data_IF_954559378428
#
_entry.id   IF_954559378428
#
_cell.length_a   1.000
_cell.length_b   1.000
_cell.length_c   1.000
_cell.angle_alpha   90.00
_cell.angle_beta   90.00
_cell.angle_gamma   90.00
#
_symmetry.space_group_name_H-M   'P 1'
#
loop_
_entity.id
_entity.type
_entity.pdbx_description
1 polymer ?
#
# COMPACT_ATOMS: atom_id res chain seq x y z
N UNK A 1 4.37 2.63 47.11
CA UNK A 1 4.31 2.53 45.93
C UNK A 1 3.49 3.78 44.88
N UNK A 2 4.43 4.59 44.43
CA UNK A 2 3.99 5.55 43.64
C UNK A 2 3.10 5.53 42.29
N UNK A 3 2.08 5.78 42.41
CA UNK A 3 1.45 5.57 41.18
C UNK A 3 1.75 6.55 40.12
N UNK A 4 2.58 6.13 38.98
CA UNK A 4 2.74 6.73 37.81
C UNK A 4 1.60 7.00 36.85
N UNK A 5 1.48 8.41 37.52
CA UNK A 5 -0.16 8.91 36.51
C UNK A 5 0.73 9.19 34.97
N UNK A 6 0.19 8.45 33.91
CA UNK A 6 0.81 8.13 32.36
C UNK A 6 0.26 9.83 31.90
N UNK A 7 1.65 10.36 31.40
CA UNK A 7 1.81 12.04 31.53
C UNK A 7 0.59 12.17 30.54
N UNK A 8 -0.48 13.29 30.88
CA UNK A 8 -1.52 13.64 29.53
C UNK A 8 -1.50 14.75 28.75
N UNK A 9 0.12 14.96 28.62
CA UNK A 9 0.70 15.81 27.62
C UNK A 9 1.45 14.87 26.71
N UNK A 10 1.59 13.53 27.05
CA UNK A 10 2.00 12.16 25.82
C UNK A 10 0.77 12.11 25.57
N UNK A 11 -0.40 12.18 25.59
CA UNK A 11 -2.00 11.97 25.28
C UNK A 11 -2.50 13.28 24.35
N UNK A 12 -1.67 14.49 24.28
CA UNK A 12 -1.73 15.83 23.63
C UNK A 12 -1.26 15.67 22.32
N UNK A 13 0.08 14.94 22.26
CA UNK A 13 0.58 14.60 21.03
C UNK A 13 0.21 13.53 19.99
N UNK A 14 -0.59 12.43 20.52
CA UNK A 14 -1.41 11.91 20.41
C UNK A 14 -2.34 11.67 19.48
N UNK A 15 -3.31 13.32 20.23
CA UNK A 15 -4.49 13.17 19.65
C UNK A 15 -4.97 13.89 18.23
N UNK A 16 -3.99 13.98 17.46
CA UNK A 16 -3.83 14.44 16.27
C UNK A 16 -4.03 13.91 15.27
N UNK A 17 -3.97 12.31 15.03
CA UNK A 17 -4.75 11.58 14.32
C UNK A 17 -6.34 11.57 14.09
N UNK A 18 -6.89 12.16 14.58
CA UNK A 18 -8.43 12.79 13.65
C UNK A 18 -8.12 13.91 13.17
N UNK A 19 -7.38 14.77 13.61
CA UNK A 19 -6.81 16.07 12.53
C UNK A 19 -5.82 15.33 11.40
N UNK A 20 -5.24 14.51 11.53
CA UNK A 20 -4.55 14.44 10.01
C UNK A 20 -5.38 13.57 8.89
N UNK A 21 -6.35 12.96 9.91
CA UNK A 21 -7.14 11.74 8.66
C UNK A 21 -8.31 12.81 8.33
N UNK A 22 -8.96 13.75 9.44
CA UNK A 22 -9.43 15.01 8.88
C UNK A 22 -9.18 15.83 7.92
N UNK A 23 -8.00 16.03 7.75
CA UNK A 23 -7.60 16.88 6.58
C UNK A 23 -7.05 16.28 5.20
N UNK A 24 -6.74 15.18 5.43
CA UNK A 24 -5.94 13.89 4.65
C UNK A 24 -6.92 13.54 3.72
N UNK A 25 -7.72 13.12 4.61
CA UNK A 25 -9.28 12.26 3.75
C UNK A 25 -10.43 12.91 4.48
N UNK A 26 -11.01 13.81 3.83
CA UNK A 26 -12.12 14.57 4.37
C UNK A 26 -13.50 13.86 4.39
N UNK A 27 -13.62 13.02 2.95
CA UNK A 27 -14.53 12.70 2.63
C UNK A 27 -14.36 11.56 4.09
N UNK A 28 -15.60 10.91 4.52
CA UNK A 28 -15.86 9.98 5.85
C UNK A 28 -15.84 8.88 5.22
N UNK A 29 -16.22 8.41 3.99
CA UNK A 29 -16.41 7.25 3.51
C UNK A 29 -14.88 6.41 2.83
N UNK A 30 -14.35 7.82 1.85
CA UNK A 30 -13.19 7.67 1.65
C UNK A 30 -12.01 7.17 2.84
N UNK A 31 -11.79 7.64 3.71
CA UNK A 31 -11.48 7.31 5.07
C UNK A 31 -11.64 5.95 5.36
N UNK A 32 -12.64 5.96 5.98
CA UNK A 32 -13.19 4.35 6.05
C UNK A 32 -12.76 2.97 5.29
N UNK A 33 -13.01 3.39 3.81
CA UNK A 33 -12.44 2.52 2.65
C UNK A 33 -10.65 2.63 3.03
N UNK A 34 -10.17 3.80 3.27
CA UNK A 34 -8.96 3.19 3.74
C UNK A 34 -8.09 2.38 5.05
N UNK A 35 -9.22 2.76 5.52
CA UNK A 35 -9.04 2.31 7.24
C UNK A 35 -9.12 0.69 7.03
N UNK A 36 -10.39 0.67 6.26
CA UNK A 36 -10.80 -0.85 6.12
C UNK A 36 -9.96 -2.07 5.85
N UNK A 37 -9.05 -1.04 4.61
CA UNK A 37 -8.14 -2.14 3.66
C UNK A 37 -7.14 -2.06 4.57
N UNK A 38 -6.54 -1.07 5.08
CA UNK A 38 -5.16 -1.11 6.19
C UNK A 38 -5.91 -2.20 7.19
N UNK A 39 -6.56 -2.29 7.46
CA UNK A 39 -6.85 -3.39 8.22
C UNK A 39 -7.13 -4.79 8.01
N UNK A 40 -7.36 -4.89 6.79
CA UNK A 40 -7.58 -6.11 6.22
C UNK A 40 -6.38 -6.61 5.44
N UNK A 41 -5.25 -5.32 5.55
CA UNK A 41 -3.92 -5.71 4.90
C UNK A 41 -3.50 -6.53 6.34
N UNK A 42 -3.53 -6.69 7.42
CA UNK A 42 -3.42 -7.26 8.36
C UNK A 42 -4.12 -8.48 8.72
N UNK A 43 -4.45 -9.01 8.28
CA UNK A 43 -5.60 -10.07 8.06
C UNK A 43 -4.61 -11.02 7.18
N UNK A 44 -5.07 -12.76 7.55
CA UNK A 44 -5.00 -13.63 6.72
C UNK A 44 -5.80 -13.73 5.82
N UNK A 45 -6.79 -13.16 5.22
CA UNK A 45 -7.81 -13.37 4.39
C UNK A 45 -7.17 -12.87 2.85
N UNK A 46 -8.13 -13.47 1.95
CA UNK A 46 -7.79 -12.65 0.52
C UNK A 46 -8.79 -11.96 -0.64
N UNK A 47 -9.26 -10.84 -0.52
CA UNK A 47 -10.16 -10.41 -1.46
C UNK A 47 -9.36 -9.97 -2.35
N UNK A 48 -8.61 -10.14 -2.98
CA UNK A 48 -7.64 -10.21 -4.22
C UNK A 48 -8.05 -8.52 -4.69
N UNK A 49 -7.90 -7.80 -3.56
CA UNK A 49 -7.89 -6.50 -4.18
C UNK A 49 -6.62 -5.64 -3.83
N UNK A 50 -6.50 -4.59 -4.41
CA UNK A 50 -5.36 -3.44 -3.96
C UNK A 50 -5.85 -2.05 -4.25
N UNK A 51 -5.19 -1.29 -3.00
CA UNK A 51 -5.26 0.00 -3.45
C UNK A 51 -4.47 1.13 -4.25
N UNK A 52 -4.84 1.89 -4.82
CA UNK A 52 -4.35 2.98 -6.04
C UNK A 52 -4.43 4.43 -5.69
N UNK A 53 -3.10 4.61 -4.94
CA UNK A 53 -3.37 5.93 -4.47
C UNK A 53 -2.92 6.88 -5.30
N UNK A 54 -3.62 7.98 -5.51
CA UNK A 54 -3.40 9.45 -6.54
C UNK A 54 -3.66 10.45 -6.15
N UNK A 55 -2.20 11.10 -6.09
CA UNK A 55 -2.59 12.50 -5.84
C UNK A 55 -1.03 13.43 -5.53
N UNK A 56 -1.08 14.65 -5.66
CA UNK A 56 0.26 15.17 -6.47
C UNK A 56 0.90 15.53 -5.11
N UNK A 57 0.85 15.05 -4.07
CA UNK A 57 2.13 15.70 -3.23
C UNK A 57 1.65 16.37 -2.13
N UNK A 58 2.10 16.47 -0.57
CA UNK A 58 1.36 16.69 0.36
C UNK A 58 0.38 17.24 0.73
N UNK A 59 -0.04 16.01 0.22
CA UNK A 59 -1.47 15.65 0.77
C UNK A 59 -1.95 14.51 2.08
N UNK A 60 -0.56 14.63 3.25
CA UNK A 60 -0.79 12.97 3.88
C UNK A 60 -0.81 11.63 3.47
N UNK A 61 -0.45 11.62 2.03
CA UNK A 61 -0.50 9.91 1.22
C UNK A 61 0.49 9.39 1.94
N UNK A 62 2.09 9.87 2.02
CA UNK A 62 3.22 9.44 2.84
C UNK A 62 3.42 8.44 4.15
N UNK A 63 2.54 10.45 4.92
CA UNK A 63 2.11 9.70 6.10
C UNK A 63 1.89 8.17 6.08
N UNK A 64 0.37 7.99 5.96
CA UNK A 64 -0.39 6.93 5.81
C UNK A 64 0.21 6.01 5.63
N UNK A 65 0.94 6.10 4.01
CA UNK A 65 2.44 4.68 3.66
C UNK A 65 3.11 4.65 4.98
N UNK A 66 3.51 5.37 5.50
CA UNK A 66 4.50 4.80 6.86
C UNK A 66 3.90 4.63 7.64
N UNK A 67 2.38 4.84 8.32
CA UNK A 67 1.48 4.17 8.96
C UNK A 67 1.53 2.59 8.55
N UNK A 68 0.97 2.86 7.49
CA UNK A 68 0.95 1.07 6.92
C UNK A 68 1.91 0.46 7.11
N UNK A 69 3.40 0.59 6.48
CA UNK A 69 4.56 0.16 6.79
C UNK A 69 5.26 -0.55 7.98
N UNK A 70 4.48 0.67 9.07
CA UNK A 70 4.51 0.25 10.52
C UNK A 70 4.26 -1.05 11.00
N UNK A 71 2.81 -1.12 10.68
CA UNK A 71 1.88 -2.32 10.81
C UNK A 71 2.54 -3.64 10.83
N UNK A 72 3.21 -3.68 9.42
CA UNK A 72 3.59 -5.02 8.90
C UNK A 72 5.08 -5.42 9.46
N UNK A 73 5.04 -6.31 9.87
CA UNK A 73 6.62 -7.23 10.73
C UNK A 73 7.79 -7.24 9.43
N UNK A 74 7.23 -7.53 7.47
CA UNK A 74 7.91 -7.27 6.68
C UNK A 74 6.87 -6.63 5.48
N UNK A 75 7.52 -5.05 5.35
CA UNK A 75 6.75 -4.22 4.07
C UNK A 75 8.03 -4.09 2.94
N UNK A 76 8.20 -4.13 1.88
CA UNK A 76 8.53 -4.33 0.58
C UNK A 76 8.60 -3.11 -0.51
N UNK A 77 9.43 -2.38 -0.65
CA UNK A 77 8.90 -1.35 -1.71
C UNK A 77 9.25 -2.37 -3.40
N UNK A 78 8.32 -2.19 -3.98
CA UNK A 78 8.06 -3.06 -5.43
C UNK A 78 8.52 -2.35 -6.44
N UNK A 79 8.41 -2.21 -7.64
CA UNK A 79 8.37 -1.58 -8.71
C UNK A 79 7.57 -2.29 -9.92
N UNK A 80 6.72 -1.53 -10.33
CA UNK A 80 5.78 -1.98 -11.23
C UNK A 80 6.15 -2.64 -12.61
N UNK A 81 7.01 -1.98 -13.17
CA UNK A 81 7.91 -2.03 -14.15
C UNK A 81 8.61 -3.31 -14.01
N UNK A 82 9.00 -3.93 -12.93
CA UNK A 82 9.57 -5.21 -12.74
C UNK A 82 9.14 -6.10 -11.62
N UNK A 83 8.12 -6.79 -12.26
CA UNK A 83 7.08 -7.70 -11.68
C UNK A 83 7.75 -9.17 -12.17
N UNK A 84 9.00 -9.15 -11.88
CA UNK A 84 9.05 -10.85 -12.54
C UNK A 84 10.74 -11.32 -12.03
N UNK A 85 11.27 -12.48 -12.29
CA UNK A 85 12.21 -13.07 -12.21
C UNK A 85 12.64 -12.73 -10.71
N UNK A 86 14.40 -11.84 -10.65
CA UNK A 86 15.15 -11.69 -9.23
C UNK A 86 14.40 -10.58 -8.61
N UNK A 87 13.54 -9.55 -9.24
CA UNK A 87 13.23 -8.24 -8.41
C UNK A 87 12.32 -8.50 -7.41
N UNK A 88 11.04 -9.71 -7.83
CA UNK A 88 10.22 -10.78 -6.91
C UNK A 88 10.71 -11.35 -5.57
N UNK A 89 12.53 -11.37 -5.52
CA UNK A 89 13.32 -11.97 -4.48
C UNK A 89 12.24 -11.48 -3.13
N UNK A 90 12.44 -10.26 -2.85
CA UNK A 90 12.22 -9.48 -1.91
C UNK A 90 10.83 -9.70 -1.00
N UNK A 91 9.69 -10.44 -2.10
CA UNK A 91 8.49 -10.20 -1.87
C UNK A 91 8.43 -11.42 -1.07
N UNK A 92 9.53 -12.33 -0.78
CA UNK A 92 9.42 -13.96 0.49
C UNK A 92 9.10 -13.36 1.60
N UNK A 93 8.33 -13.61 2.14
CA UNK A 93 7.95 -13.70 3.65
C UNK A 93 7.35 -12.17 3.63
N UNK A 94 6.84 -10.95 2.97
CA UNK A 94 6.37 -10.17 3.03
C UNK A 94 5.21 -10.40 3.42
N UNK A 95 4.06 -9.22 4.10
CA UNK A 95 3.30 -9.35 4.20
C UNK A 95 2.42 -7.58 3.61
N UNK A 96 3.26 -6.64 3.13
CA UNK A 96 2.71 -5.64 2.40
C UNK A 96 4.18 -5.23 1.32
N UNK A 97 3.12 -4.95 -0.12
CA UNK A 97 3.86 -4.77 -0.90
C UNK A 97 3.70 -3.34 -1.42
N UNK A 98 4.54 -2.34 -1.50
CA UNK A 98 4.11 -0.63 -1.95
C UNK A 98 4.75 -0.79 -2.96
N UNK A 99 4.66 0.17 -3.97
CA UNK A 99 5.03 0.78 -4.98
C UNK A 99 4.76 2.38 -4.79
N UNK A 100 6.07 2.74 -4.07
CA UNK A 100 6.08 4.46 -4.32
C UNK A 100 5.82 4.76 -5.46
N UNK A 101 6.28 4.50 -6.47
CA UNK A 101 6.01 5.38 -7.48
C UNK A 101 4.77 4.39 -8.72
N UNK A 102 4.22 5.69 -9.90
CA UNK A 102 3.21 4.72 -10.99
C UNK A 102 4.28 5.16 -11.91
N UNK A 103 4.74 3.92 -12.75
CA UNK A 103 5.76 4.01 -13.81
C UNK A 103 4.75 5.12 -14.87
N UNK A 104 5.45 5.55 -15.68
CA UNK A 104 5.10 5.92 -17.15
C UNK A 104 5.18 4.65 -18.40
N UNK A 105 5.73 4.14 -18.37
CA UNK A 105 6.17 2.77 -18.63
C UNK A 105 5.23 1.41 -18.69
N UNK A 106 4.99 0.94 -20.20
CA UNK A 106 3.67 -0.57 -19.76
C UNK A 106 3.93 -1.30 -18.22
N UNK A 107 2.90 -1.62 -17.97
CA UNK A 107 3.06 -3.03 -16.36
C UNK A 107 2.96 -3.80 -16.78
N UNK A 108 3.56 -4.62 -16.22
CA UNK A 108 2.97 -6.46 -16.60
C UNK A 108 1.72 -6.28 -15.77
N UNK A 109 0.50 -5.89 -16.31
CA UNK A 109 -0.91 -6.36 -15.78
C UNK A 109 -0.96 -7.73 -15.02
N UNK A 110 -0.88 -8.62 -16.22
CA UNK A 110 -1.06 -10.34 -15.58
C UNK A 110 -0.22 -10.40 -14.17
N UNK A 111 1.31 -10.85 -14.21
CA UNK A 111 1.86 -10.60 -13.33
C UNK A 111 1.47 -9.71 -11.75
N UNK A 112 1.01 -8.77 -11.69
CA UNK A 112 0.52 -7.99 -11.11
C UNK A 112 -0.89 -8.50 -10.42
N UNK A 113 -1.72 -8.90 -11.49
CA UNK A 113 -3.21 -9.57 -10.96
C UNK A 113 -2.91 -11.00 -10.00
N UNK A 114 -1.47 -11.91 -10.95
CA UNK A 114 -1.37 -12.88 -10.39
C UNK A 114 -0.97 -12.81 -8.48
N UNK A 115 -0.28 -11.66 -8.28
CA UNK A 115 0.52 -11.21 -7.15
C UNK A 115 -0.49 -10.73 -6.56
N UNK A 116 -1.51 -10.13 -6.36
CA UNK A 116 -2.65 -9.64 -5.85
C UNK A 116 -3.72 -10.61 -5.34
N UNK A 117 -4.10 -11.15 -6.72
CA UNK A 117 -4.53 -12.62 -6.05
C UNK A 117 -3.91 -14.19 -5.11
N UNK A 118 -2.53 -13.18 -4.94
CA UNK A 118 -1.66 -14.53 -4.54
C UNK A 118 -1.67 -15.77 -4.73
N UNK A 119 -1.85 -15.68 -6.19
CA UNK A 119 -0.93 -17.07 -6.85
C UNK A 119 0.17 -17.49 -7.19
N UNK A 120 0.33 -18.88 -7.17
CA UNK A 120 2.17 -19.37 -7.22
C UNK A 120 2.84 -18.49 -8.37
N UNK A 121 4.05 -18.00 -8.34
CA UNK A 121 4.73 -17.72 -8.74
C UNK A 121 6.03 -17.99 -9.09
N UNK A 122 7.16 -17.89 -10.07
CA UNK A 122 8.34 -18.24 -9.85
C UNK A 122 9.55 -17.44 -9.74
N UNK A 123 10.04 -17.95 -8.71
CA UNK A 123 11.08 -16.47 -8.07
C UNK A 123 12.25 -17.02 -8.66
N UNK A 124 13.35 -16.56 -9.02
CA UNK A 124 14.53 -16.50 -9.71
C UNK A 124 15.77 -15.04 -9.54
N UNK A 125 16.00 -16.16 -7.94
CA UNK A 125 17.18 -15.13 -7.56
C UNK A 125 18.73 -15.43 -8.24
N UNK A 126 19.34 -14.56 -7.99
CA UNK A 126 20.92 -14.43 -8.86
C UNK A 126 21.79 -15.42 -7.63
N UNK A 127 22.09 -16.73 -9.15
CA UNK A 127 23.35 -17.32 -8.51
C UNK A 127 22.19 -18.41 -7.40
N UNK A 128 21.30 -18.44 -7.16
CA UNK A 128 20.40 -19.50 -6.68
C UNK A 128 19.63 -20.48 -8.06
N UNK A 129 19.13 -21.42 -7.36
CA UNK A 129 18.07 -22.11 -7.87
C UNK A 129 16.62 -21.38 -7.67
N UNK A 130 15.76 -21.63 -8.81
CA UNK A 130 14.54 -20.86 -9.00
C UNK A 130 13.83 -22.15 -7.73
N UNK A 131 12.70 -20.89 -7.84
CA UNK A 131 11.47 -21.41 -6.15
C UNK A 131 10.37 -21.27 -6.76
N UNK A 132 9.51 -22.13 -6.76
CA UNK A 132 7.97 -21.40 -6.69
C UNK A 132 7.54 -20.80 -5.27
N UNK A 133 6.61 -19.72 -5.07
CA UNK A 133 6.60 -19.41 -4.06
C UNK A 133 4.98 -18.78 -4.07
N UNK A 134 4.36 -18.59 -2.91
CA UNK A 134 2.54 -18.07 -2.69
C UNK A 134 2.56 -17.27 -2.17
N UNK A 135 2.80 -16.23 -2.26
CA UNK A 135 3.08 -14.53 -1.70
C UNK A 135 1.43 -14.16 -1.08
N UNK A 136 1.93 -13.85 0.57
CA UNK A 136 0.88 -13.03 1.03
C UNK A 136 0.74 -11.97 1.22
N UNK A 137 1.48 -11.13 0.64
CA UNK A 137 1.57 -9.11 0.91
C UNK A 137 0.40 -8.74 -0.13
N UNK A 138 -0.12 -8.02 0.45
CA UNK A 138 -1.33 -7.04 0.25
C UNK A 138 -0.72 -6.17 -0.93
N UNK A 139 -1.57 -4.96 -1.17
CA UNK A 139 -0.83 -4.11 -2.59
C UNK A 139 -1.16 -2.59 -2.17
N UNK A 140 -0.45 -1.75 -1.95
CA UNK A 140 -0.44 -0.57 -1.57
C UNK A 140 0.26 0.42 -3.29
N UNK A 141 -0.47 0.76 -3.79
CA UNK A 141 0.53 1.84 -5.21
C UNK A 141 0.00 3.11 -4.90
N UNK A 142 0.97 3.61 -5.08
CA UNK A 142 1.27 5.22 -4.74
C UNK A 142 1.53 5.98 -5.95
N UNK A 143 1.26 6.87 -6.55
CA UNK A 143 1.95 8.01 -7.49
C UNK A 143 0.44 8.54 -7.98
N UNK A 144 1.24 9.98 -8.97
CA UNK A 144 0.71 11.56 -8.92
C UNK A 144 -0.38 10.68 -10.53
N UNK A 145 -0.04 9.82 -11.06
CA UNK A 145 -1.03 9.48 -12.61
C UNK A 145 -1.45 8.07 -12.24
N UNK A 146 -2.16 7.55 -13.01
CA UNK A 146 -2.97 6.22 -13.09
C UNK A 146 -1.53 5.61 -13.80
N UNK A 147 -1.36 4.10 -13.77
CA UNK A 147 -0.48 3.41 -14.71
C UNK A 147 -0.78 3.09 -15.86
N UNK A 148 0.05 3.45 -16.74
CA UNK A 148 -0.33 2.95 -18.46
C UNK A 148 -0.55 1.56 -18.41
N UNK A 149 -1.24 1.31 -18.89
CA UNK A 149 -2.75 0.05 -18.72
C UNK A 149 -3.07 0.11 -20.57
N UNK A 150 -2.99 -1.58 -20.64
CA UNK A 150 -3.65 -1.87 -22.05
C UNK A 150 -4.76 -2.74 -22.22
N UNK A 151 -5.44 -3.51 -20.92
CA UNK A 151 -5.96 -4.14 -20.21
C UNK A 151 -7.33 -3.17 -19.62
N UNK A 152 -8.16 -2.99 -19.95
CA UNK A 152 -9.22 -2.50 -19.56
C UNK A 152 -10.21 -3.16 -19.33
N UNK A 153 -10.16 -4.57 -18.84
CA UNK A 153 -11.06 -5.47 -18.76
C UNK A 153 -11.72 -5.13 -17.26
N UNK A 154 -13.02 -5.81 -17.32
CA UNK A 154 -13.71 -5.68 -15.58
C UNK A 154 -12.79 -6.19 -14.47
N UNK A 155 -11.89 -7.62 -14.98
CA UNK A 155 -11.11 -8.44 -14.18
C UNK A 155 -9.89 -7.74 -14.03
N UNK A 156 -9.67 -6.44 -14.61
CA UNK A 156 -8.87 -5.23 -13.80
C UNK A 156 -9.07 -4.55 -12.48
N UNK A 157 -9.91 -3.80 -13.01
CA UNK A 157 -10.74 -2.82 -12.26
C UNK A 157 -11.40 -3.40 -10.87
N UNK A 158 -12.09 -4.24 -11.03
CA UNK A 158 -12.76 -4.97 -9.66
C UNK A 158 -11.36 -5.17 -8.80
N UNK A 159 -9.69 -5.31 -8.95
CA UNK A 159 -8.72 -5.26 -7.91
C UNK A 159 -8.35 -4.01 -7.46
N UNK A 160 -8.82 -3.01 -7.79
CA UNK A 160 -8.03 -1.51 -7.55
C UNK A 160 -9.55 -0.83 -7.16
N UNK A 161 -9.23 -0.66 -5.62
CA UNK A 161 -9.76 0.48 -5.37
C UNK A 161 -8.82 1.83 -5.49
N UNK A 162 -9.18 2.45 -6.00
CA UNK A 162 -9.20 3.99 -6.62
C UNK A 162 -9.44 5.23 -5.49
N UNK A 163 -7.63 5.37 -4.95
CA UNK A 163 -8.06 6.44 -3.94
C UNK A 163 -7.61 8.03 -4.28
N UNK A 164 -8.35 9.35 -4.30
CA UNK A 164 -7.65 10.19 -5.00
C UNK A 164 -6.98 11.00 -3.44
N UNK A 165 -5.89 11.58 -3.06
CA UNK A 165 -5.43 12.12 -2.26
C UNK A 165 -5.75 13.91 -2.83
N UNK A 166 -6.60 14.38 -2.46
CA UNK A 166 -6.89 15.72 -3.33
C UNK A 166 -6.72 17.00 -2.24
N UNK A 167 -6.81 16.51 -1.11
CA UNK A 167 -6.63 17.22 0.65
C UNK A 167 -5.01 17.76 -0.03
N UNK A 168 -4.94 19.37 0.23
CA UNK A 168 -3.36 19.58 0.53
C UNK A 168 -3.36 20.39 2.11
N UNK A 169 -2.49 18.81 2.55
CA UNK A 169 -2.08 19.30 3.70
C UNK A 169 -1.35 20.72 4.23
N UNK A 170 -1.55 21.55 3.89
CA UNK A 170 -0.81 22.97 4.24
C UNK A 170 -0.19 22.96 5.88
N UNK A 171 1.54 22.48 5.55
CA UNK A 171 2.04 22.81 6.95
C UNK A 171 1.95 23.94 7.68
N UNK A 172 1.13 23.87 8.70
CA UNK A 172 1.51 25.33 9.43
C UNK A 172 2.97 25.18 10.04
N UNK A 173 3.33 26.53 9.10
CA UNK A 173 4.54 26.99 9.84
C UNK A 173 4.75 27.41 11.16
#
# INVERSE_FOLDING_TARGET
MVACEPDLKLRARLVDNSIYLNTSLPDIKVRELVQEYIGYTLCNMNLQCAQLWIGSGSNGKSVMLNIARALHEKAVAMRLDKLGGFDLTSIVGASLAICDETPKAKINQQALKTLISQGLIDINPKHKASFSYKPIAKWIICGNHMPAIDDHSDGWWRRFHIIEWNAQVKGKQ
#
